data_IF_186906013910
#
_entry.id   IF_186906013910
#
_cell.length_a   1.000
_cell.length_b   1.000
_cell.length_c   1.000
_cell.angle_alpha   90.00
_cell.angle_beta   90.00
_cell.angle_gamma   90.00
#
_symmetry.space_group_name_H-M   'P 1'
#
loop_
_entity.id
_entity.type
_entity.pdbx_description
1 polymer ?
#
# COMPACT_ATOMS: atom_id res chain seq x y z
N UNK A 1 -5.79 4.71 6.20
CA UNK A 1 -5.83 4.07 4.68
C UNK A 1 -5.61 2.42 5.48
N UNK A 2 -6.44 1.29 4.51
CA UNK A 2 -6.12 -0.12 4.83
C UNK A 2 -4.76 -0.37 4.43
N UNK A 3 -3.85 -1.17 5.29
CA UNK A 3 -2.87 -2.20 4.84
C UNK A 3 -3.47 -2.84 3.87
N UNK A 4 -2.54 -3.27 2.91
CA UNK A 4 -2.68 -4.55 2.25
C UNK A 4 -1.16 -5.54 1.99
N UNK A 5 -1.51 -6.52 1.50
CA UNK A 5 -0.16 -7.43 1.53
C UNK A 5 -0.16 -8.15 0.29
N UNK A 6 1.41 -8.90 -0.19
CA UNK A 6 1.45 -10.22 -1.02
C UNK A 6 1.17 -11.16 -0.27
N UNK A 7 1.26 -12.23 -1.16
CA UNK A 7 0.95 -13.66 -0.61
C UNK A 7 1.47 -14.78 -1.86
N UNK A 8 2.32 -15.76 -1.38
CA UNK A 8 2.53 -16.66 -2.63
C UNK A 8 1.58 -17.41 -2.45
N UNK A 9 1.17 -17.98 -3.75
CA UNK A 9 0.42 -19.15 -3.60
C UNK A 9 0.84 -19.94 -5.22
N UNK A 10 0.75 -21.10 -4.59
CA UNK A 10 1.66 -22.42 -5.29
C UNK A 10 0.67 -23.12 -6.26
N UNK A 11 -0.70 -22.68 -5.81
CA UNK A 11 -1.88 -23.06 -7.30
C UNK A 11 -1.67 -22.10 -7.50
N UNK A 12 -1.85 -20.82 -7.79
CA UNK A 12 -1.97 -19.30 -8.80
C UNK A 12 -0.29 -19.83 -9.34
N UNK A 13 0.67 -20.28 -8.87
CA UNK A 13 2.21 -20.22 -9.52
C UNK A 13 2.53 -18.76 -9.61
N UNK A 14 2.56 -18.08 -8.35
CA UNK A 14 3.03 -17.07 -8.30
C UNK A 14 3.09 -15.74 -7.54
N UNK A 15 2.82 -14.80 -6.51
CA UNK A 15 2.36 -13.78 -6.17
C UNK A 15 1.01 -12.97 -6.15
N UNK A 16 0.55 -13.08 -5.23
CA UNK A 16 -1.26 -12.96 -4.99
C UNK A 16 -0.72 -11.17 -4.23
N UNK A 17 -2.02 -10.46 -4.90
CA UNK A 17 -2.20 -9.10 -4.18
C UNK A 17 -3.39 -9.72 -3.17
N UNK A 18 -3.80 -9.20 -1.64
CA UNK A 18 -4.51 -9.50 -0.87
C UNK A 18 -4.99 -8.36 -0.33
N UNK A 19 -6.54 -8.40 -0.33
CA UNK A 19 -6.91 -6.93 0.41
C UNK A 19 -7.53 -7.72 1.87
N UNK A 20 -7.40 -8.50 2.26
CA UNK A 20 -8.40 -9.36 3.82
C UNK A 20 -7.60 -8.44 4.61
N UNK A 21 -8.27 -8.72 5.88
CA UNK A 21 -7.95 -7.88 7.28
C UNK A 21 -6.83 -9.22 7.59
N UNK A 22 -5.90 -8.75 7.75
CA UNK A 22 -4.48 -9.03 8.22
C UNK A 22 -3.82 -8.35 9.33
N UNK A 23 -3.19 -9.01 10.26
CA UNK A 23 -2.34 -8.14 10.84
C UNK A 23 -0.88 -8.16 10.24
N UNK A 24 -0.77 -8.48 9.13
CA UNK A 24 0.21 -8.27 8.48
C UNK A 24 -0.31 -7.70 7.11
N UNK A 25 0.76 -6.50 7.32
CA UNK A 25 0.74 -5.63 5.56
C UNK A 25 2.40 -5.59 5.40
N UNK A 26 2.15 -5.26 3.61
CA UNK A 26 3.64 -5.24 3.08
C UNK A 26 3.20 -4.07 2.28
N UNK A 27 2.50 -3.25 2.25
CA UNK A 27 1.50 -2.55 0.96
C UNK A 27 0.85 -1.19 1.88
N UNK A 28 1.05 -0.14 1.37
CA UNK A 28 0.28 0.87 1.74
C UNK A 28 0.01 1.68 1.00
N UNK A 29 -1.68 1.91 0.66
CA UNK A 29 -2.02 2.57 -1.07
C UNK A 29 -1.62 4.30 -0.32
N UNK A 30 -1.23 4.52 -1.88
CA UNK A 30 -0.78 5.78 -2.17
C UNK A 30 -2.30 7.03 -2.02
N UNK A 31 -2.96 6.29 -1.80
CA UNK A 31 -4.48 6.93 -2.60
C UNK A 31 -4.79 8.23 -0.62
N UNK A 32 -4.10 7.30 0.55
CA UNK A 32 -4.05 8.20 1.74
C UNK A 32 -2.54 7.39 2.28
N UNK A 33 -1.81 8.14 2.01
CA UNK A 33 -0.25 7.63 2.22
C UNK A 33 0.34 8.89 2.13
N UNK A 34 1.33 9.33 3.64
CA UNK A 34 2.72 10.53 3.32
C UNK A 34 3.83 9.69 2.52
N UNK A 35 4.42 9.90 1.19
CA UNK A 35 5.65 10.08 1.36
C UNK A 35 6.53 10.81 1.15
N UNK A 36 8.21 10.82 0.70
CA UNK A 36 8.59 11.21 0.80
C UNK A 36 9.00 11.63 -0.64
N UNK A 37 8.84 13.01 -0.94
CA UNK A 37 8.94 13.55 -2.94
C UNK A 37 10.46 13.00 -3.16
N UNK A 38 11.61 12.92 -2.82
CA UNK A 38 12.37 11.99 -3.41
C UNK A 38 11.97 10.42 -4.64
N UNK A 39 11.19 9.75 -3.42
CA UNK A 39 10.48 8.66 -4.05
C UNK A 39 9.61 9.09 -5.61
N UNK A 40 9.04 10.48 -5.56
CA UNK A 40 8.22 11.01 -7.15
C UNK A 40 9.35 10.87 -7.81
N UNK A 41 10.78 11.83 -7.54
CA UNK A 41 11.25 11.85 -8.69
C UNK A 41 12.06 10.34 -8.91
N UNK A 42 12.32 9.56 -8.29
CA UNK A 42 12.93 8.16 -8.68
C UNK A 42 11.84 7.46 -9.17
N UNK A 43 10.64 7.40 -8.64
CA UNK A 43 9.54 6.72 -10.09
C UNK A 43 9.40 7.35 -10.95
N UNK A 44 9.42 8.49 -11.31
CA UNK A 44 9.45 9.31 -13.09
C UNK A 44 10.45 8.88 -13.59
N UNK A 45 12.13 8.88 -12.82
CA UNK A 45 13.05 9.11 -13.68
C UNK A 45 13.84 7.54 -13.12
N UNK A 46 13.97 6.91 -12.85
CA UNK A 46 14.49 6.05 -12.12
C UNK A 46 14.22 4.61 -12.38
N UNK A 47 12.86 4.29 -12.28
CA UNK A 47 12.17 3.26 -12.12
C UNK A 47 11.87 2.42 -13.75
N UNK A 48 12.09 1.66 -13.54
CA UNK A 48 11.95 1.30 -15.65
C UNK A 48 10.85 1.52 -16.03
N UNK A 49 11.04 2.23 -17.17
CA UNK A 49 9.85 2.53 -18.47
C UNK A 49 8.88 1.24 -18.88
N UNK A 50 9.28 -0.17 -18.54
CA UNK A 50 8.54 -1.08 -18.25
C UNK A 50 7.21 -1.05 -17.30
N UNK A 51 7.75 -0.67 -16.20
CA UNK A 51 7.16 -0.54 -15.40
C UNK A 51 5.64 0.60 -15.15
N UNK A 52 6.08 1.33 -15.37
CA UNK A 52 5.53 2.53 -15.91
C UNK A 52 4.80 2.17 -17.08
N UNK A 53 4.96 2.27 -18.16
CA UNK A 53 4.16 1.44 -18.91
C UNK A 53 2.98 0.63 -18.96
N UNK A 54 3.12 -0.50 -17.93
CA UNK A 54 1.84 -1.42 -17.69
C UNK A 54 1.35 -0.85 -16.11
N UNK A 55 1.78 0.48 -15.67
CA UNK A 55 0.62 1.14 -15.13
C UNK A 55 -0.13 2.17 -15.47
N UNK A 56 0.03 2.74 -16.87
CA UNK A 56 -0.40 3.29 -17.55
C UNK A 56 -1.39 2.38 -18.73
N UNK A 57 -1.07 1.53 -18.57
CA UNK A 57 -1.91 0.46 -19.81
C UNK A 57 -3.15 0.08 -18.95
N UNK A 58 -3.12 -0.81 -17.46
CA UNK A 58 -3.93 -0.79 -16.61
C UNK A 58 -4.80 -0.07 -15.99
N UNK A 59 -3.87 1.94 -15.73
CA UNK A 59 -4.50 2.48 -15.22
C UNK A 59 -4.65 2.10 -13.70
N UNK A 60 -3.62 1.47 -13.58
CA UNK A 60 -4.00 0.57 -12.26
C UNK A 60 -2.68 0.25 -11.29
N UNK A 61 -2.43 -0.08 -10.05
CA UNK A 61 -1.05 -0.87 -9.90
C UNK A 61 0.18 0.47 -9.14
N UNK A 62 0.05 1.56 -9.21
CA UNK A 62 0.87 2.55 -9.44
C UNK A 62 1.36 2.50 -7.87
N UNK A 63 0.56 2.30 -6.87
CA UNK A 63 0.29 1.73 -5.20
C UNK A 63 1.52 0.98 -5.49
N UNK A 64 1.12 0.10 -6.11
CA UNK A 64 1.99 -1.18 -5.99
C UNK A 64 3.35 -1.08 -6.53
N UNK A 65 3.60 -0.41 -7.46
CA UNK A 65 4.98 0.08 -8.32
C UNK A 65 5.54 0.92 -6.98
N UNK A 66 4.86 1.88 -6.81
CA UNK A 66 5.77 2.74 -5.55
C UNK A 66 6.00 2.37 -4.24
N UNK A 67 5.18 0.84 -3.55
CA UNK A 67 5.80 0.14 -2.57
C UNK A 67 6.74 -0.60 -3.08
N UNK A 68 7.06 -1.37 -4.29
CA UNK A 68 8.52 -2.03 -4.88
C UNK A 68 9.46 -1.13 -4.80
N UNK A 69 8.68 -0.01 -5.44
CA UNK A 69 10.26 0.96 -5.47
C UNK A 69 10.92 1.50 -4.68
N UNK A 70 9.95 2.15 -3.34
CA UNK A 70 10.29 2.21 -2.21
C UNK A 70 10.64 1.37 -1.30
N UNK A 71 10.93 0.31 -1.34
CA UNK A 71 11.10 -1.12 -0.48
C UNK A 71 12.04 -1.60 -1.04
N UNK A 72 12.78 -1.68 -2.43
CA UNK A 72 14.07 -2.04 -2.77
C UNK A 72 14.82 -0.92 -2.98
N UNK A 73 14.82 0.06 -2.37
CA UNK A 73 15.53 1.22 -2.24
C UNK A 73 16.07 1.85 -0.86
N UNK A 74 14.71 1.04 0.39
CA UNK A 74 14.92 1.64 1.56
C UNK A 74 15.66 -0.09 2.78
N UNK A 75 14.84 -0.86 1.54
CA UNK A 75 15.53 -2.55 1.89
C UNK A 75 14.25 -2.61 3.33
N UNK A 76 13.30 -1.80 3.73
CA UNK A 76 12.36 -1.33 4.37
C UNK A 76 11.06 -1.60 4.58
N UNK A 77 10.06 -2.69 5.33
CA UNK A 77 9.19 -2.35 5.15
C UNK A 77 8.07 -1.11 5.33
N UNK A 78 6.66 -0.48 5.33
CA UNK A 78 6.16 0.27 5.18
C UNK A 78 5.87 0.16 6.23
N UNK A 79 5.23 1.83 6.70
CA UNK A 79 4.32 1.96 8.13
C UNK A 79 2.94 2.39 7.99
N UNK A 80 2.20 1.54 8.78
CA UNK A 80 0.67 1.46 9.06
C UNK A 80 1.03 3.15 10.25
N UNK A 81 -0.28 4.09 10.08
CA UNK A 81 -0.72 5.25 10.94
C UNK A 81 -1.80 5.46 11.32
N UNK A 82 -2.56 4.14 11.51
CA UNK A 82 -3.79 4.59 11.63
C UNK A 82 -4.42 3.10 11.43
N UNK A 83 -5.49 2.76 12.69
CA UNK A 83 -6.33 1.82 13.01
C UNK A 83 -7.80 2.11 12.07
N UNK A 84 -7.68 2.57 11.18
CA UNK A 84 -8.62 2.49 10.39
C UNK A 84 -8.85 1.17 9.58
N UNK A 85 -9.27 0.05 9.43
CA UNK A 85 -9.29 -1.02 8.26
C UNK A 85 -10.19 -0.92 7.35
N UNK A 86 -10.83 0.46 6.69
CA UNK A 86 -11.44 0.69 5.92
C UNK A 86 -11.56 2.15 5.49
N UNK A 87 -11.41 2.83 4.00
CA UNK A 87 -11.36 4.36 3.66
C UNK A 87 -12.74 4.03 2.46
N UNK A 88 -13.99 4.67 3.16
CA UNK A 88 -14.70 4.72 2.12
C UNK A 88 -14.69 5.75 2.03
N UNK A 89 -15.05 6.37 0.63
CA UNK A 89 -15.29 8.31 0.09
C UNK A 89 -17.00 7.24 0.11
N UNK A 90 -17.14 8.50 1.19
CA UNK A 90 -18.75 8.91 1.54
C UNK A 90 -19.59 9.32 -0.10
N UNK A 91 -18.71 10.28 -1.16
CA UNK A 91 -19.24 10.70 -2.22
C UNK A 91 -18.83 10.41 -3.21
N UNK A 92 -18.09 9.18 -3.36
CA UNK A 92 -17.59 8.59 -4.74
C UNK A 92 -18.71 7.76 -5.74
N UNK A 93 -19.16 7.83 -6.84
CA UNK A 93 -20.74 7.44 -7.35
C UNK A 93 -19.70 6.27 -7.72
N UNK A 94 -18.66 5.49 -8.08
CA UNK A 94 -18.27 4.24 -8.57
C UNK A 94 -16.54 4.52 -7.80
N UNK A 95 -16.00 2.87 -7.49
CA UNK A 95 -15.22 3.01 -7.22
C UNK A 95 -14.43 2.20 -7.94
N UNK A 96 -13.08 2.15 -8.34
CA UNK A 96 -12.48 1.26 -9.43
C UNK A 96 -11.82 -0.08 -8.69
N UNK A 97 -12.57 -0.36 -7.80
CA UNK A 97 -11.86 -1.59 -6.97
C UNK A 97 -13.12 -2.38 -7.51
N UNK A 98 -14.93 -1.45 -7.71
CA UNK A 98 -15.61 -2.41 -8.07
C UNK A 98 -15.90 -3.08 -9.32
N UNK A 99 -14.79 -3.11 -9.83
CA UNK A 99 -14.46 -4.00 -11.42
C UNK A 99 -13.77 -5.29 -11.05
N UNK A 100 -14.72 -6.42 -11.28
CA UNK A 100 -14.11 -7.94 -11.08
C UNK A 100 -12.83 -8.09 -11.57
N UNK A 101 -12.13 -7.15 -12.42
CA UNK A 101 -10.84 -7.35 -13.03
C UNK A 101 -9.56 -7.26 -11.94
N UNK A 102 -10.45 -6.33 -11.00
CA UNK A 102 -9.28 -5.07 -10.24
C UNK A 102 -8.25 -5.96 -9.51
N UNK A 103 -8.70 -7.04 -9.16
CA UNK A 103 -7.90 -7.75 -8.44
C UNK A 103 -7.01 -8.58 -9.31
N UNK A 104 -7.47 -9.26 -9.89
CA UNK A 104 -6.88 -9.98 -11.23
C UNK A 104 -5.32 -9.36 -11.73
N UNK A 105 -5.59 -7.86 -11.94
CA UNK A 105 -4.84 -6.80 -12.82
C UNK A 105 -3.62 -6.56 -11.48
N UNK A 106 -4.54 -6.51 -10.44
CA UNK A 106 -2.89 -6.35 -9.53
C UNK A 106 -2.37 -7.31 -9.50
N UNK A 107 -2.57 -8.82 -9.02
CA UNK A 107 -1.69 -9.88 -9.11
C UNK A 107 -0.89 -9.95 -10.65
N UNK A 108 -1.35 -9.43 -11.79
CA UNK A 108 -0.64 -9.69 -12.79
C UNK A 108 0.85 -8.66 -12.64
N UNK A 109 0.02 -7.42 -11.73
CA UNK A 109 1.50 -6.51 -11.86
C UNK A 109 2.15 -6.68 -10.67
N UNK A 110 1.96 -7.65 -9.89
CA UNK A 110 3.08 -7.98 -8.63
C UNK A 110 4.08 -8.87 -9.19
N UNK A 111 3.36 -9.81 -10.23
CA UNK A 111 4.19 -10.73 -10.78
C UNK A 111 5.46 -10.05 -12.18
N UNK A 112 5.00 -9.44 -12.94
CA UNK A 112 5.27 -8.88 -13.55
C UNK A 112 6.22 -7.75 -13.40
N UNK A 113 6.26 -7.09 -11.91
CA UNK A 113 7.42 -5.92 -11.72
C UNK A 113 8.55 -6.80 -11.15
N UNK A 114 7.91 -8.56 -10.26
CA UNK A 114 8.66 -9.25 -9.64
C UNK A 114 9.87 -9.67 -10.28
N UNK A 115 9.09 -9.75 -12.03
CA UNK A 115 10.17 -10.37 -12.79
C UNK A 115 11.12 -9.49 -13.41
N UNK A 116 10.80 -8.05 -13.85
CA UNK A 116 11.37 -6.70 -13.75
C UNK A 116 12.88 -6.33 -12.87
N UNK A 117 11.98 -6.28 -11.66
CA UNK A 117 12.90 -6.54 -10.39
C UNK A 117 13.94 -7.49 -10.69
N UNK A 118 13.75 -8.79 -11.29
CA UNK A 118 14.48 -10.22 -10.55
C UNK A 118 14.07 -10.89 -9.19
N UNK A 119 13.17 -9.99 -8.62
CA UNK A 119 12.59 -10.82 -7.10
C UNK A 119 11.35 -9.78 -6.54
N UNK A 120 11.11 -10.05 -5.33
CA UNK A 120 10.35 -9.31 -5.14
C UNK A 120 10.34 -8.48 -3.83
N UNK A 121 10.99 -7.30 -3.61
CA UNK A 121 11.32 -6.40 -2.65
C UNK A 121 10.32 -5.83 -1.60
N UNK A 122 9.17 -6.35 -1.71
CA UNK A 122 8.27 -6.19 -1.16
C UNK A 122 8.47 -7.13 0.58
N UNK A 123 8.37 -6.54 1.94
CA UNK A 123 8.45 -6.93 3.04
C UNK A 123 7.29 -6.43 3.99
N UNK A 124 7.32 -7.82 4.52
CA UNK A 124 5.98 -7.72 5.67
C UNK A 124 6.36 -7.10 6.99
N UNK A 125 4.97 -6.67 7.87
CA UNK A 125 5.41 -5.94 8.78
C UNK A 125 4.10 -5.78 9.60
N UNK A 126 4.18 -5.76 11.16
CA UNK A 126 3.30 -6.01 11.57
C UNK A 126 3.12 -4.62 12.26
N UNK A 127 4.14 -3.65 11.92
CA UNK A 127 4.34 -2.72 12.67
C UNK A 127 3.33 -1.11 12.39
N UNK A 128 2.62 -1.16 13.20
CA UNK A 128 2.04 0.55 13.46
C UNK A 128 2.27 1.33 14.65
N UNK A 129 2.64 2.67 13.78
CA UNK A 129 2.98 3.86 14.72
C UNK A 129 1.55 4.48 15.08
N UNK A 130 1.27 4.32 16.34
CA UNK A 130 0.13 5.32 16.84
C UNK A 130 0.44 6.70 17.47
N UNK A 131 -0.39 7.74 17.43
CA UNK A 131 0.13 8.44 18.28
C UNK A 131 0.63 8.37 20.06
N UNK A 132 1.27 9.10 20.35
CA UNK A 132 1.76 9.38 21.72
C UNK A 132 0.61 9.40 22.81
N UNK A 133 -0.80 9.32 22.62
CA UNK A 133 -2.06 9.68 23.14
C UNK A 133 -2.59 8.24 22.72
N UNK A 134 -2.45 7.83 21.57
CA UNK A 134 -3.47 6.45 21.64
C UNK A 134 -4.02 5.84 22.61
N UNK A 135 -5.20 5.33 22.73
CA UNK A 135 -5.91 4.67 23.85
C UNK A 135 -5.58 5.27 24.92
N UNK A 136 -4.82 6.65 25.38
CA UNK A 136 -4.57 6.89 26.55
C UNK A 136 -5.85 7.69 27.26
N UNK A 137 -6.25 7.57 28.48
CA UNK A 137 -7.29 8.15 28.95
C UNK A 137 -6.88 9.57 29.32
N UNK A 138 -7.50 10.47 28.97
CA UNK A 138 -6.91 12.20 29.46
C UNK A 138 -8.14 12.95 29.74
N UNK A 139 -8.20 13.28 31.25
CA UNK A 139 -9.11 14.12 31.99
C UNK A 139 -9.27 15.13 30.89
N UNK A 140 -10.82 15.37 31.41
CA UNK A 140 -11.25 16.19 30.28
C UNK A 140 -11.08 17.70 30.02
N UNK A 141 -10.54 18.01 31.46
CA UNK A 141 -9.61 19.22 31.18
C UNK A 141 -8.40 19.41 30.75
N UNK A 142 -7.55 18.32 30.12
CA UNK A 142 -6.23 17.86 29.65
C UNK A 142 -6.50 18.09 27.88
N UNK A 143 -7.68 17.63 27.66
CA UNK A 143 -7.78 17.46 26.05
C UNK A 143 -7.70 18.56 25.05
N UNK A 144 -6.07 18.75 24.93
CA UNK A 144 -5.74 20.22 24.08
C UNK A 144 -5.69 20.22 22.52
N UNK A 145 -5.34 18.19 22.27
CA UNK A 145 -4.55 18.12 20.87
C UNK A 145 -5.92 17.30 20.64
N UNK A 146 -6.40 16.25 21.19
CA UNK A 146 -7.50 14.76 20.59
C UNK A 146 -8.68 14.90 21.27
N UNK A 147 -9.80 14.94 20.24
CA UNK A 147 -10.97 14.48 20.68
C UNK A 147 -10.30 12.87 20.56
N UNK A 148 -11.44 12.49 21.62
CA UNK A 148 -11.83 10.88 21.52
C UNK A 148 -11.94 10.65 20.13
N UNK A 149 -11.30 9.59 19.26
CA UNK A 149 -12.53 9.35 18.28
C UNK A 149 -13.10 7.67 18.43
#
# INVERSE_FOLDING_TARGET
FPGRFHALDLNYGGWLYNSNYSCELSMVLTGAAFIHKYYTYLYTHWLPQAIRDKVDEYMNCEDIAMNFLVSHVTRKPPVKVTSRWTFRCPGCPVSLSEDDTHFQERHKCINFFTQVFGYTPLLNTQFRADSILFKTRIPHDKQKCFKYI
#
